data_IF_419685320626
#
_entry.id   IF_419685320626
#
_cell.length_a   1.000
_cell.length_b   1.000
_cell.length_c   1.000
_cell.angle_alpha   90.00
_cell.angle_beta   90.00
_cell.angle_gamma   90.00
#
_symmetry.space_group_name_H-M   'P 1'
#
loop_
_entity.id
_entity.type
_entity.pdbx_description
1 polymer ?
#
# COMPACT_ATOMS: atom_id res chain seq x y z
N UNK A 1 0.07 35.27 -54.16
CA UNK A 1 -1.41 34.62 -54.67
C UNK A 1 -0.87 33.11 -54.62
N UNK A 2 -2.02 32.39 -54.48
CA UNK A 2 -2.06 30.82 -54.49
C UNK A 2 -1.21 29.76 -53.71
N UNK A 3 -1.86 29.61 -52.59
CA UNK A 3 -2.75 28.54 -52.14
C UNK A 3 -2.72 26.94 -52.37
N UNK A 4 -2.52 26.09 -51.94
CA UNK A 4 -2.95 24.66 -51.89
C UNK A 4 -2.52 24.00 -50.60
N UNK A 5 -3.20 23.84 -49.37
CA UNK A 5 -3.69 22.85 -48.90
C UNK A 5 -3.77 21.85 -50.02
N UNK A 6 -3.77 20.35 -48.89
CA UNK A 6 -3.73 19.33 -49.26
C UNK A 6 -3.83 18.27 -47.98
N UNK A 7 -5.27 18.27 -47.71
CA UNK A 7 -5.99 17.60 -46.34
C UNK A 7 -6.08 16.59 -47.37
N UNK A 8 -5.66 15.19 -46.99
CA UNK A 8 -6.35 13.88 -47.17
C UNK A 8 -7.29 13.48 -46.22
N UNK A 9 -8.44 13.22 -47.07
CA UNK A 9 -9.70 12.48 -46.41
C UNK A 9 -9.46 10.94 -46.18
N UNK A 10 -9.44 10.31 -44.94
CA UNK A 10 -9.95 8.81 -45.07
C UNK A 10 -11.52 9.02 -44.69
N UNK A 11 -11.70 7.68 -45.85
CA UNK A 11 -13.78 7.22 -46.03
C UNK A 11 -13.44 6.65 -45.09
N UNK A 12 -15.14 6.64 -44.49
CA UNK A 12 -15.89 5.32 -43.98
C UNK A 12 -15.55 4.19 -44.85
N UNK A 13 -15.61 2.71 -44.12
CA UNK A 13 -16.30 1.78 -44.48
C UNK A 13 -16.71 0.99 -43.22
N UNK A 14 -18.10 0.69 -43.87
CA UNK A 14 -19.39 -0.29 -42.66
C UNK A 14 -18.97 -1.42 -42.23
N UNK A 15 -19.58 -1.45 -40.89
CA UNK A 15 -19.90 -2.35 -40.27
C UNK A 15 -20.24 -3.60 -40.87
N UNK A 16 -20.10 -5.02 -40.61
CA UNK A 16 -20.57 -5.75 -40.51
C UNK A 16 -21.08 -6.87 -38.94
N UNK A 17 -22.26 -6.55 -39.02
CA UNK A 17 -23.11 -7.13 -37.65
C UNK A 17 -22.93 -8.79 -37.69
N UNK A 18 -22.50 -9.31 -36.63
CA UNK A 18 -23.04 -10.87 -35.86
C UNK A 18 -22.47 -11.11 -34.76
N UNK A 19 -22.91 -11.00 -33.87
CA UNK A 19 -23.09 -11.71 -32.39
C UNK A 19 -23.35 -12.92 -32.47
N UNK A 20 -22.74 -13.70 -31.60
CA UNK A 20 -23.49 -15.15 -31.34
C UNK A 20 -24.35 -15.27 -30.15
N UNK A 21 -25.79 -15.82 -30.19
CA UNK A 21 -26.57 -15.67 -29.05
C UNK A 21 -26.65 -16.49 -27.84
N UNK A 22 -27.08 -15.68 -26.96
CA UNK A 22 -26.95 -15.75 -25.32
C UNK A 22 -27.42 -16.91 -25.35
N UNK A 23 -27.02 -18.10 -24.31
CA UNK A 23 -27.78 -19.01 -23.67
C UNK A 23 -28.63 -18.07 -22.94
N UNK A 24 -30.07 -18.26 -22.74
CA UNK A 24 -30.82 -18.16 -21.12
C UNK A 24 -30.22 -18.70 -20.03
N UNK A 25 -30.76 -18.18 -19.30
CA UNK A 25 -30.07 -18.67 -17.62
C UNK A 25 -31.54 -19.96 -17.39
N UNK A 26 -30.48 -21.15 -16.55
CA UNK A 26 -32.08 -21.73 -15.94
C UNK A 26 -32.47 -21.58 -14.84
N UNK A 27 -34.08 -21.53 -14.41
CA UNK A 27 -34.66 -21.11 -13.29
C UNK A 27 -34.66 -21.94 -12.50
N UNK A 28 -34.74 -21.27 -10.86
CA UNK A 28 -34.92 -22.41 -10.15
C UNK A 28 -35.28 -23.67 -9.56
N UNK A 29 -34.83 -24.67 -9.62
CA UNK A 29 -35.77 -25.59 -8.95
C UNK A 29 -36.43 -25.34 -7.00
N UNK A 30 -37.45 -25.08 -6.88
CA UNK A 30 -37.59 -25.06 -5.36
C UNK A 30 -37.83 -26.15 -4.73
N UNK A 31 -37.07 -26.11 -3.62
CA UNK A 31 -36.90 -27.37 -2.72
C UNK A 31 -37.49 -26.76 -1.40
N UNK A 32 -38.82 -27.29 -1.12
CA UNK A 32 -39.39 -27.12 -0.10
C UNK A 32 -39.42 -27.87 1.32
N UNK A 33 -39.41 -27.50 2.67
CA UNK A 33 -39.88 -28.40 3.29
C UNK A 33 -38.35 -29.14 4.06
N UNK A 34 -38.54 -29.13 5.06
CA UNK A 34 -39.13 -28.50 6.63
C UNK A 34 -37.64 -28.87 8.20
N UNK A 35 -38.19 -27.76 8.79
CA UNK A 35 -37.83 -28.23 10.40
C UNK A 35 -39.13 -28.95 10.82
N UNK A 36 -39.53 -29.31 11.53
CA UNK A 36 -39.26 -29.07 13.50
C UNK A 36 -38.31 -30.43 13.82
N UNK A 37 -37.50 -29.75 14.91
CA UNK A 37 -37.62 -30.78 16.62
C UNK A 37 -36.80 -29.55 17.37
N UNK A 38 -38.19 -29.28 18.16
CA UNK A 38 -37.53 -28.53 19.65
C UNK A 38 -37.00 -30.00 20.45
N UNK A 39 -36.63 -30.35 21.42
CA UNK A 39 -35.95 -31.16 22.51
C UNK A 39 -35.38 -30.00 23.48
N UNK A 40 -36.57 -29.85 24.12
CA UNK A 40 -36.28 -29.66 25.67
C UNK A 40 -35.61 -30.60 26.77
N UNK A 41 -34.78 -30.45 27.11
CA UNK A 41 -33.96 -31.20 28.65
C UNK A 41 -33.65 -29.95 29.69
N UNK A 42 -34.28 -30.08 30.77
CA UNK A 42 -33.85 -29.14 31.88
C UNK A 42 -33.05 -30.23 32.90
N UNK A 43 -32.16 -29.70 34.18
CA UNK A 43 -31.66 -29.77 34.91
C UNK A 43 -30.29 -29.87 35.66
N UNK A 44 -29.60 -29.45 36.53
CA UNK A 44 -29.03 -29.41 37.41
C UNK A 44 -27.09 -29.49 37.04
N UNK A 45 -26.33 -28.28 37.46
CA UNK A 45 -25.74 -27.95 38.51
C UNK A 45 -24.49 -28.40 38.60
N UNK A 46 -23.56 -27.60 38.68
CA UNK A 46 -21.74 -27.06 38.99
C UNK A 46 -20.98 -28.39 39.03
N UNK A 47 -20.10 -27.58 38.45
CA UNK A 47 -18.72 -27.83 38.24
C UNK A 47 -17.83 -26.89 37.68
N UNK A 48 -16.84 -26.28 39.23
CA UNK A 48 -16.49 -24.95 39.27
C UNK A 48 -15.31 -24.76 37.78
N UNK A 49 -15.90 -23.59 36.69
CA UNK A 49 -14.69 -23.20 35.62
C UNK A 49 -13.46 -22.62 36.34
N UNK A 50 -12.46 -22.36 36.11
CA UNK A 50 -11.02 -21.65 36.87
C UNK A 50 -11.27 -20.53 35.83
N UNK A 51 -11.07 -19.49 36.42
CA UNK A 51 -10.96 -17.92 35.52
C UNK A 51 -9.82 -18.05 34.92
N UNK A 52 -9.03 -18.46 34.06
CA UNK A 52 -8.06 -18.24 33.35
C UNK A 52 -7.69 -17.09 32.21
N UNK A 53 -7.33 -15.95 33.19
CA UNK A 53 -7.30 -14.63 32.41
C UNK A 53 -6.25 -15.11 31.87
N UNK A 54 -6.84 -14.59 30.19
CA UNK A 54 -5.87 -14.42 28.90
C UNK A 54 -4.82 -13.23 29.86
N UNK A 55 -3.68 -13.38 29.33
CA UNK A 55 -3.12 -12.17 29.60
C UNK A 55 -2.40 -10.96 28.22
N UNK A 56 -3.16 -10.20 28.42
CA UNK A 56 -3.20 -8.88 27.68
C UNK A 56 -1.85 -8.82 27.36
N UNK A 57 -0.85 -8.73 26.20
CA UNK A 57 0.50 -8.29 26.21
C UNK A 57 0.46 -6.80 26.26
N UNK A 58 1.29 -6.79 26.87
CA UNK A 58 1.97 -4.98 27.53
C UNK A 58 2.85 -3.97 25.94
N UNK A 59 2.01 -2.94 25.92
CA UNK A 59 1.92 -2.17 25.18
C UNK A 59 2.88 -1.23 25.56
N UNK A 60 4.32 -1.50 24.96
CA UNK A 60 5.25 -0.39 25.17
C UNK A 60 5.19 0.90 24.74
N UNK A 61 4.20 2.30 25.09
CA UNK A 61 4.40 3.49 24.67
C UNK A 61 5.74 4.00 25.37
N UNK A 62 6.74 4.71 24.04
CA UNK A 62 7.40 5.88 24.46
C UNK A 62 7.52 6.90 23.55
N UNK A 63 7.01 7.80 24.73
CA UNK A 63 6.70 9.57 23.66
C UNK A 63 8.40 10.38 24.11
N UNK A 64 8.62 10.67 23.08
CA UNK A 64 10.14 12.03 22.83
C UNK A 64 9.05 13.33 22.21
N UNK A 65 8.99 14.23 23.02
CA UNK A 65 8.68 15.36 22.22
C UNK A 65 10.31 16.44 22.04
N UNK A 66 10.33 17.09 21.26
CA UNK A 66 9.48 18.17 20.28
C UNK A 66 10.03 18.67 19.31
N UNK A 67 9.20 18.46 18.69
CA UNK A 67 9.31 19.00 17.00
C UNK A 67 7.99 19.06 16.21
N UNK A 68 7.75 19.34 15.21
CA UNK A 68 5.90 19.21 14.34
C UNK A 68 6.48 17.59 14.08
N UNK A 69 6.56 16.71 14.79
CA UNK A 69 7.03 15.52 14.20
C UNK A 69 5.66 14.87 15.11
N UNK A 70 5.18 14.23 13.70
CA UNK A 70 3.96 13.27 14.08
C UNK A 70 4.27 12.09 14.55
N UNK A 71 3.07 11.73 15.19
CA UNK A 71 3.45 10.27 16.77
C UNK A 71 4.22 9.47 15.78
N UNK A 72 5.25 8.95 16.43
CA UNK A 72 6.02 7.11 16.41
C UNK A 72 5.42 6.35 17.41
N UNK A 73 5.39 5.02 16.94
CA UNK A 73 5.24 4.42 17.54
C UNK A 73 5.62 2.95 16.99
N UNK A 74 5.88 2.25 17.66
CA UNK A 74 6.40 0.52 17.82
C UNK A 74 5.57 -0.54 18.45
N UNK A 75 4.99 -1.55 17.28
CA UNK A 75 4.44 -2.53 17.65
C UNK A 75 4.75 -4.13 17.30
N UNK A 76 4.84 -4.78 18.07
CA UNK A 76 5.52 -6.00 18.44
C UNK A 76 4.87 -6.80 17.98
N UNK A 77 4.85 -7.77 17.27
CA UNK A 77 3.36 -9.00 17.03
C UNK A 77 4.20 -10.54 17.60
N UNK A 78 3.51 -11.13 17.80
CA UNK A 78 3.94 -12.53 17.51
C UNK A 78 4.16 -13.68 16.61
N UNK A 79 3.12 -12.95 15.67
CA UNK A 79 3.46 -13.82 13.91
C UNK A 79 3.19 -12.86 13.35
N UNK A 80 3.95 -13.11 11.79
CA UNK A 80 3.38 -12.16 10.87
C UNK A 80 1.72 -12.33 10.36
N UNK A 81 1.02 -13.03 10.70
CA UNK A 81 -0.44 -13.31 10.94
C UNK A 81 -1.06 -12.29 11.93
N UNK A 82 -0.24 -12.34 12.91
CA UNK A 82 -1.30 -11.45 13.93
C UNK A 82 -0.96 -10.01 13.49
N UNK A 83 -0.18 -9.89 13.14
CA UNK A 83 0.49 -8.34 12.46
C UNK A 83 -0.51 -7.76 11.21
N UNK A 84 -0.46 -9.08 9.93
CA UNK A 84 -1.20 -8.42 9.22
C UNK A 84 -2.97 -8.48 9.04
N UNK A 85 -3.16 -9.03 10.28
CA UNK A 85 -5.12 -8.45 11.29
C UNK A 85 -4.93 -7.40 11.54
N UNK A 86 -3.70 -6.77 12.39
CA UNK A 86 -3.74 -5.75 13.06
C UNK A 86 -3.21 -4.28 12.14
N UNK A 87 -2.82 -4.80 10.89
CA UNK A 87 -2.32 -3.73 9.96
C UNK A 87 -3.53 -3.70 8.75
N UNK A 88 -4.53 -4.84 9.10
CA UNK A 88 -5.97 -4.77 8.03
C UNK A 88 -6.64 -3.49 8.60
N UNK A 89 -6.98 -4.01 10.01
CA UNK A 89 -7.75 -3.12 11.21
C UNK A 89 -7.47 -1.29 10.96
N UNK A 90 -5.73 -1.16 11.34
CA UNK A 90 -5.48 -0.19 11.25
C UNK A 90 -5.53 1.13 10.11
N UNK A 91 -5.06 0.07 8.59
CA UNK A 91 -5.86 0.34 7.23
C UNK A 91 -7.11 0.28 6.75
N UNK A 92 -8.11 -0.15 7.73
CA UNK A 92 -9.53 0.13 7.40
C UNK A 92 -9.75 1.50 8.52
N UNK A 93 -9.76 1.42 9.11
CA UNK A 93 -9.55 2.76 10.27
C UNK A 93 -9.13 4.14 9.69
N UNK A 94 -8.19 4.07 9.21
CA UNK A 94 -7.75 5.15 8.37
C UNK A 94 -8.64 5.25 7.14
N UNK A 95 -8.73 4.21 6.35
CA UNK A 95 -9.42 4.58 4.81
C UNK A 95 -11.06 4.96 5.86
N UNK A 96 -11.73 4.64 6.92
CA UNK A 96 -13.09 5.38 7.06
C UNK A 96 -12.87 6.83 7.39
N UNK A 97 -11.57 7.20 8.32
CA UNK A 97 -11.24 8.63 8.49
C UNK A 97 -11.48 9.51 7.30
N UNK A 98 -10.16 8.76 6.65
CA UNK A 98 -10.17 9.82 5.36
C UNK A 98 -11.24 10.47 4.67
N UNK A 99 -12.10 9.00 4.16
CA UNK A 99 -12.58 8.93 3.21
C UNK A 99 -14.07 9.84 3.96
N UNK A 100 -14.50 10.37 5.60
CA UNK A 100 -15.07 10.65 5.82
C UNK A 100 -15.16 12.37 6.21
N UNK A 101 -13.47 12.33 6.46
CA UNK A 101 -12.80 14.07 5.90
C UNK A 101 -12.88 14.03 4.59
N UNK A 102 -12.52 13.84 3.56
CA UNK A 102 -12.26 14.34 2.43
C UNK A 102 -12.99 13.62 1.27
N UNK A 103 -13.65 12.38 1.41
CA UNK A 103 -14.35 11.52 -0.03
C UNK A 103 -13.46 10.68 -0.33
N UNK A 104 -12.26 10.70 0.19
CA UNK A 104 -11.11 9.81 -0.71
C UNK A 104 -9.93 9.29 0.33
N UNK A 105 -9.69 7.83 -0.47
CA UNK A 105 -8.45 7.40 0.43
C UNK A 105 -7.61 7.32 -0.39
N UNK A 106 -6.08 7.52 -0.23
CA UNK A 106 -5.15 7.76 -0.81
C UNK A 106 -3.77 6.77 -0.14
N UNK A 107 -3.64 5.46 -0.92
CA UNK A 107 -2.73 4.96 0.04
C UNK A 107 -1.80 3.98 -0.90
N UNK A 108 -0.84 4.48 -0.86
CA UNK A 108 0.89 4.33 -1.16
C UNK A 108 1.52 2.59 -0.97
N UNK A 109 2.24 2.06 -1.74
CA UNK A 109 2.65 0.60 -1.14
C UNK A 109 3.81 0.35 -1.59
N UNK A 110 5.14 -0.30 -0.94
CA UNK A 110 5.92 -1.34 -0.97
C UNK A 110 5.80 -2.34 -2.07
N UNK A 111 6.44 -3.17 -2.84
CA UNK A 111 6.63 -4.17 -3.14
C UNK A 111 7.09 -5.09 -1.66
N UNK A 112 7.49 -6.53 -2.39
CA UNK A 112 8.02 -7.24 -1.56
C UNK A 112 6.92 -8.14 -0.54
N UNK A 113 7.53 -8.89 0.43
CA UNK A 113 6.55 -9.40 1.73
C UNK A 113 5.70 -8.60 2.36
N UNK A 114 5.37 -7.47 2.12
CA UNK A 114 4.67 -6.55 2.70
C UNK A 114 2.95 -6.82 1.85
N UNK A 115 3.25 -6.75 0.56
CA UNK A 115 1.88 -7.49 -0.27
C UNK A 115 1.32 -8.45 0.55
N UNK A 116 1.26 -9.61 1.23
CA UNK A 116 1.43 -10.42 1.76
C UNK A 116 0.13 -9.93 2.63
N UNK A 117 0.90 -8.92 3.32
CA UNK A 117 -0.14 -8.61 4.60
C UNK A 117 -1.46 -8.10 3.89
N UNK A 118 -1.96 -7.26 3.15
CA UNK A 118 -2.58 -6.94 2.38
C UNK A 118 -4.00 -8.10 1.88
N UNK A 119 -3.19 -9.41 2.21
CA UNK A 119 -4.63 -10.50 1.80
C UNK A 119 -5.85 -10.19 3.00
N UNK A 120 -5.74 -9.81 4.40
CA UNK A 120 -6.05 -9.64 5.87
C UNK A 120 -7.40 -8.72 5.38
N UNK A 121 -6.77 -7.36 4.43
CA UNK A 121 -7.79 -6.53 3.75
C UNK A 121 -9.19 -7.28 3.20
N UNK A 122 -8.72 -7.93 2.25
CA UNK A 122 -10.42 -8.82 1.87
C UNK A 122 -11.19 -9.07 2.44
N UNK A 123 -10.37 -9.40 3.56
CA UNK A 123 -11.62 -10.37 4.71
C UNK A 123 -12.42 -9.83 5.29
N UNK A 124 -12.22 -7.77 4.96
CA UNK A 124 -13.07 -6.97 5.93
C UNK A 124 -13.75 -6.58 5.03
N UNK A 125 -15.44 -6.86 5.52
CA UNK A 125 -16.10 -6.54 5.31
C UNK A 125 -17.07 -5.19 4.51
N UNK A 126 -16.36 -4.21 5.73
CA UNK A 126 -16.75 -2.74 5.78
C UNK A 126 -16.15 -1.56 5.13
N UNK A 127 -15.14 -2.44 4.06
CA UNK A 127 -14.20 -0.84 3.00
C UNK A 127 -15.09 -0.42 1.90
N UNK A 128 -15.67 0.80 1.46
CA UNK A 128 -15.59 1.48 0.50
C UNK A 128 -14.57 1.49 -0.45
N UNK A 129 -14.17 0.24 -1.07
CA UNK A 129 -13.10 0.73 -2.07
C UNK A 129 -13.50 1.27 -3.08
N UNK A 130 -14.99 1.68 -3.82
CA UNK A 130 -14.70 3.05 -4.83
C UNK A 130 -14.44 4.44 -4.06
N UNK A 131 -13.92 4.67 -3.16
CA UNK A 131 -13.38 5.91 -2.85
C UNK A 131 -11.52 5.50 -2.82
N UNK A 132 -11.13 4.35 -2.67
CA UNK A 132 -9.93 4.10 -2.84
C UNK A 132 -8.68 4.18 -3.90
N UNK A 133 -7.70 5.00 -3.76
CA UNK A 133 -7.01 5.57 -4.82
C UNK A 133 -5.62 4.82 -4.59
N UNK A 134 -4.57 3.84 -5.29
CA UNK A 134 -3.69 3.08 -4.81
C UNK A 134 -2.90 3.49 -5.80
N UNK A 135 -1.52 3.21 -4.88
CA UNK A 135 0.01 3.77 -5.21
C UNK A 135 1.39 3.13 -5.34
N UNK A 136 1.97 3.15 -6.35
CA UNK A 136 3.39 2.30 -5.46
C UNK A 136 4.53 3.45 -5.07
N UNK A 137 5.13 2.95 -4.20
CA UNK A 137 6.02 3.89 -3.60
C UNK A 137 7.27 3.52 -4.59
N UNK A 138 7.47 2.62 -4.80
CA UNK A 138 8.82 2.38 -6.16
C UNK A 138 8.10 1.30 -7.08
N UNK A 139 8.78 1.08 -8.51
CA UNK A 139 8.56 -0.04 -8.84
C UNK A 139 9.79 -0.29 -9.92
N UNK A 140 10.23 -1.12 -10.15
CA UNK A 140 10.82 -2.29 -11.02
C UNK A 140 10.79 -1.54 -12.01
N UNK A 141 11.35 -1.24 -13.16
CA UNK A 141 10.76 -0.38 -14.66
C UNK A 141 11.32 -1.90 -15.41
N UNK A 142 9.93 -2.40 -15.51
CA UNK A 142 10.00 -3.82 -15.93
C UNK A 142 8.29 -3.72 -16.37
N UNK A 143 8.29 -4.90 -17.26
CA UNK A 143 6.73 -5.03 -17.84
C UNK A 143 5.46 -5.65 -17.12
N UNK A 144 4.49 -5.14 -16.33
CA UNK A 144 3.77 -5.32 -15.19
C UNK A 144 3.61 -6.95 -15.50
N UNK A 145 3.04 -7.70 -16.12
CA UNK A 145 3.05 -8.71 -16.21
C UNK A 145 4.45 -9.79 -15.90
N UNK A 146 5.67 -9.34 -15.67
CA UNK A 146 7.38 -9.84 -14.91
C UNK A 146 7.19 -10.44 -13.74
N UNK A 147 7.98 -10.58 -12.82
CA UNK A 147 7.79 -11.45 -11.84
C UNK A 147 8.60 -10.23 -11.17
N UNK A 148 9.24 -9.52 -11.85
CA UNK A 148 9.66 -8.57 -10.33
C UNK A 148 9.06 -7.16 -10.61
N UNK A 149 7.56 -7.32 -10.93
CA UNK A 149 7.19 -6.08 -10.80
C UNK A 149 6.27 -6.14 -9.86
N UNK A 150 6.33 -4.85 -8.58
CA UNK A 150 5.46 -4.67 -7.91
C UNK A 150 4.30 -4.50 -8.22
N UNK A 151 3.64 -4.12 -9.16
CA UNK A 151 2.01 -4.05 -9.82
C UNK A 151 1.84 -5.28 -9.91
N UNK A 152 2.50 -6.54 -10.45
CA UNK A 152 1.92 -8.12 -10.99
C UNK A 152 2.01 -8.77 -9.16
N UNK A 153 3.11 -8.33 -8.60
CA UNK A 153 2.69 -9.04 -7.14
C UNK A 153 1.13 -8.28 -6.36
N UNK A 154 1.08 -7.18 -6.78
CA UNK A 154 -0.32 -6.28 -5.86
C UNK A 154 -1.37 -6.83 -6.28
N UNK A 155 -1.09 -7.14 -7.94
CA UNK A 155 -2.49 -7.24 -8.64
C UNK A 155 -2.62 -8.64 -8.22
N UNK A 156 -1.88 -9.97 -8.20
CA UNK A 156 -2.18 -11.34 -7.96
C UNK A 156 -2.81 -11.60 -6.38
N UNK A 157 -2.04 -11.27 -5.53
CA UNK A 157 -2.48 -10.92 -4.07
C UNK A 157 -3.64 -10.43 -3.80
N UNK A 158 -3.74 -8.91 -4.61
CA UNK A 158 -4.84 -7.87 -3.45
C UNK A 158 -5.92 -7.63 -4.77
N UNK A 159 -4.92 -6.91 -5.46
CA UNK A 159 -5.71 -5.80 -6.30
C UNK A 159 -7.21 -6.26 -7.10
N UNK A 160 -6.98 -8.15 -7.38
CA UNK A 160 -7.63 -8.88 -8.33
C UNK A 160 -9.22 -9.59 -7.70
N UNK A 161 -8.73 -9.20 -6.11
CA UNK A 161 -9.58 -9.32 -5.62
C UNK A 161 -10.36 -8.35 -4.27
N UNK A 162 -10.40 -7.30 -4.77
CA UNK A 162 -10.86 -6.04 -4.18
C UNK A 162 -11.47 -5.43 -5.89
N UNK A 163 -12.96 -4.16 -5.42
CA UNK A 163 -13.11 -3.31 -6.30
C UNK A 163 -13.06 -1.91 -6.71
N UNK A 164 -11.61 -2.19 -6.36
CA UNK A 164 -11.22 -0.29 -6.92
C UNK A 164 -11.33 -0.31 -7.91
N UNK A 165 -11.84 1.08 -8.08
CA UNK A 165 -11.97 1.20 -9.85
C UNK A 165 -10.94 1.37 -10.42
N UNK A 166 -10.39 0.40 -11.69
CA UNK A 166 -9.12 0.83 -12.51
C UNK A 166 -8.97 2.23 -12.55
N UNK A 167 -9.88 3.00 -12.78
CA UNK A 167 -9.38 4.34 -13.10
C UNK A 167 -8.44 5.07 -11.58
N UNK A 168 -8.58 4.40 -10.54
CA UNK A 168 -7.79 4.72 -9.39
C UNK A 168 -6.45 4.23 -8.74
N UNK A 169 -6.27 3.21 -9.53
CA UNK A 169 -5.04 2.55 -9.18
C UNK A 169 -3.93 2.75 -10.12
N UNK A 170 -2.82 3.55 -9.92
CA UNK A 170 -1.79 4.60 -10.54
C UNK A 170 -0.09 3.94 -10.82
N UNK A 171 -0.41 3.32 -11.54
CA UNK A 171 1.24 1.64 -11.52
C UNK A 171 1.84 2.77 -13.12
N UNK A 172 3.10 2.94 -12.92
CA UNK A 172 4.17 3.56 -13.82
C UNK A 172 3.89 3.07 -15.01
N UNK A 173 4.57 3.53 -16.01
CA UNK A 173 4.32 3.64 -17.67
C UNK A 173 5.58 2.52 -17.67
N UNK A 174 5.62 1.43 -18.06
CA UNK A 174 6.49 0.40 -18.22
C UNK A 174 7.40 0.20 -19.35
N UNK A 175 7.05 1.18 -20.49
CA UNK A 175 7.63 0.95 -21.99
C UNK A 175 9.20 2.51 -21.94
N UNK A 176 8.80 3.10 -21.26
CA UNK A 176 9.57 3.91 -20.75
C UNK A 176 10.93 3.79 -19.79
N UNK A 177 12.20 4.52 -20.25
CA UNK A 177 13.18 4.54 -19.52
C UNK A 177 12.68 4.65 -18.09
N UNK A 178 14.03 4.55 -16.96
CA UNK A 178 13.56 4.81 -15.97
C UNK A 178 13.12 6.46 -15.42
N UNK A 179 14.05 7.13 -16.08
CA UNK A 179 14.27 8.65 -15.99
C UNK A 179 12.78 8.70 -16.54
N UNK A 180 12.23 8.74 -17.62
CA UNK A 180 11.46 9.15 -18.02
C UNK A 180 9.80 8.65 -17.86
N UNK A 181 10.15 7.18 -17.06
CA UNK A 181 9.44 6.71 -15.95
C UNK A 181 8.81 7.37 -14.88
N UNK A 182 10.01 7.86 -14.64
CA UNK A 182 9.81 8.61 -12.87
C UNK A 182 8.77 10.21 -13.31
N UNK A 183 9.58 10.91 -14.38
CA UNK A 183 8.55 11.99 -14.86
C UNK A 183 7.11 11.79 -15.38
N UNK A 184 7.48 10.72 -15.72
CA UNK A 184 5.60 10.40 -15.97
C UNK A 184 4.98 10.45 -14.89
N UNK A 185 5.16 9.46 -14.03
CA UNK A 185 4.67 9.01 -12.74
C UNK A 185 4.50 10.49 -11.50
N UNK A 186 6.00 11.26 -11.84
CA UNK A 186 5.40 12.80 -11.37
C UNK A 186 4.44 13.83 -12.03
N UNK A 187 4.32 14.14 -13.08
CA UNK A 187 3.17 14.56 -13.92
C UNK A 187 2.57 14.09 -13.15
N UNK A 188 1.82 12.69 -13.01
CA UNK A 188 0.36 12.29 -13.09
C UNK A 188 0.14 12.23 -11.66
N UNK A 189 1.27 12.31 -10.73
CA UNK A 189 0.91 12.77 -9.34
C UNK A 189 0.47 14.67 -9.16
N UNK A 190 1.20 15.51 -9.76
CA UNK A 190 0.91 16.72 -10.19
C UNK A 190 -0.48 17.23 -10.40
N UNK A 191 -1.14 16.22 -11.40
CA UNK A 191 -2.77 16.37 -11.87
C UNK A 191 -3.08 16.00 -10.76
N UNK A 192 -2.77 14.95 -9.82
CA UNK A 192 -3.69 14.64 -8.71
C UNK A 192 -3.98 15.60 -7.89
N UNK A 193 -2.65 16.27 -7.70
CA UNK A 193 -2.92 17.41 -6.60
C UNK A 193 -3.62 18.10 -7.21
N UNK A 194 -3.75 18.63 -9.03
CA UNK A 194 -4.44 19.82 -8.87
C UNK A 194 -5.73 19.38 -9.06
N UNK A 195 -6.58 18.11 -8.92
CA UNK A 195 -7.71 17.93 -9.10
C UNK A 195 -8.34 17.72 -7.93
N UNK A 196 -6.97 17.77 -6.93
CA UNK A 196 -7.58 17.39 -5.70
C UNK A 196 -7.80 16.18 -4.86
N UNK A 197 -7.53 14.78 -5.41
CA UNK A 197 -7.24 13.84 -5.20
C UNK A 197 -6.13 13.51 -4.24
N UNK A 198 -4.97 13.98 -4.40
CA UNK A 198 -3.90 13.90 -3.57
C UNK A 198 -3.69 15.38 -3.23
N UNK A 199 -3.49 15.44 -1.24
CA UNK A 199 -3.67 16.89 -1.17
C UNK A 199 -2.00 17.43 -0.83
N UNK A 200 -1.44 18.53 -0.82
CA UNK A 200 -0.34 19.20 -0.49
C UNK A 200 -0.06 19.46 1.07
N UNK A 201 1.03 19.04 2.05
CA UNK A 201 1.29 19.46 2.81
C UNK A 201 1.32 20.98 3.30
N UNK A 202 0.93 21.53 3.96
CA UNK A 202 1.14 23.10 4.35
C UNK A 202 2.56 23.10 5.06
N UNK A 203 3.00 22.19 5.53
CA UNK A 203 4.36 21.89 5.98
C UNK A 203 5.74 22.26 5.14
N UNK A 204 5.44 21.06 4.25
CA UNK A 204 6.49 20.63 3.05
C UNK A 204 6.41 21.49 1.90
N UNK A 205 5.27 21.59 1.26
CA UNK A 205 4.65 22.11 -0.19
C UNK A 205 4.93 20.53 -1.03
N UNK A 206 5.21 19.23 -0.66
CA UNK A 206 4.94 17.84 -1.02
C UNK A 206 3.43 17.26 -1.27
N UNK A 207 2.76 16.49 -2.01
CA UNK A 207 2.10 15.41 -2.21
C UNK A 207 1.98 14.98 -1.03
N UNK A 208 0.74 14.95 -0.36
CA UNK A 208 0.40 14.18 1.04
C UNK A 208 -0.39 13.10 0.96
N UNK A 209 -0.32 12.02 1.05
CA UNK A 209 -1.01 10.89 1.17
C UNK A 209 -1.21 10.54 2.24
N UNK A 210 -2.51 9.62 2.67
CA UNK A 210 -2.85 9.87 3.64
C UNK A 210 -2.83 8.36 4.46
N UNK A 211 -1.92 7.22 3.91
CA UNK A 211 -1.40 6.01 4.25
C UNK A 211 0.09 5.87 2.97
N UNK A 212 1.22 5.56 3.45
CA UNK A 212 2.32 4.74 3.04
C UNK A 212 2.43 3.16 4.08
N UNK A 213 2.32 2.33 3.08
CA UNK A 213 2.82 1.15 3.54
C UNK A 213 4.32 0.90 3.50
N UNK A 214 5.52 0.83 4.10
CA UNK A 214 6.60 0.88 3.57
C UNK A 214 7.27 -0.55 3.66
N UNK A 215 7.85 -1.40 3.07
CA UNK A 215 8.65 -2.63 3.32
C UNK A 215 9.82 -1.98 3.77
N UNK A 216 10.86 -2.91 4.59
CA UNK A 216 12.24 -2.84 4.62
C UNK A 216 13.38 -4.00 4.11
N UNK A 217 14.28 -3.25 3.60
CA UNK A 217 15.48 -4.47 3.26
C UNK A 217 16.21 -5.24 4.30
N UNK A 218 16.75 -5.94 4.26
CA UNK A 218 17.60 -6.25 5.00
C UNK A 218 18.95 -5.77 5.66
N UNK A 219 19.59 -4.69 4.26
CA UNK A 219 20.40 -3.57 4.59
C UNK A 219 19.44 -2.36 5.17
N UNK A 220 18.16 -2.02 5.55
CA UNK A 220 17.65 -1.12 5.74
C UNK A 220 16.94 -0.56 4.69
N UNK A 221 17.36 -0.35 3.52
CA UNK A 221 16.73 0.43 2.42
C UNK A 221 15.61 0.40 2.36
N UNK A 222 14.41 1.47 1.90
CA UNK A 222 12.89 1.41 1.64
C UNK A 222 12.83 1.87 0.66
N UNK A 223 11.69 1.46 0.00
CA UNK A 223 11.00 1.92 -1.69
C UNK A 223 12.43 1.76 -2.47
N UNK A 224 13.05 2.24 -2.98
CA UNK A 224 14.61 2.34 -4.06
C UNK A 224 15.66 3.12 -3.35
N UNK A 225 15.15 3.44 -2.31
CA UNK A 225 16.65 4.26 -1.48
C UNK A 225 17.12 3.64 -0.49
N UNK A 226 18.50 3.16 -0.99
CA UNK A 226 19.61 2.65 -0.93
C UNK A 226 20.62 3.34 0.08
N UNK A 227 21.35 2.35 1.15
CA UNK A 227 22.26 3.12 1.98
C UNK A 227 23.75 3.41 1.32
N UNK A 228 23.98 4.58 0.99
CA UNK A 228 24.93 4.98 0.10
C UNK A 228 24.72 5.67 -1.29
N UNK A 229 23.79 5.54 -1.57
CA UNK A 229 23.14 5.91 -2.95
C UNK A 229 22.50 7.63 -2.69
N UNK A 230 23.29 7.86 -3.85
CA UNK A 230 23.07 9.86 -3.63
C UNK A 230 21.11 10.20 -3.82
N UNK A 231 20.32 9.45 -4.55
CA UNK A 231 18.81 9.46 -4.25
C UNK A 231 18.34 9.82 -2.52
N UNK A 232 19.17 9.34 -1.82
CA UNK A 232 18.93 9.39 -0.19
C UNK A 232 18.49 10.56 0.52
N UNK A 233 20.00 11.32 -0.64
CA UNK A 233 19.65 13.11 0.21
C UNK A 233 19.26 14.15 -1.23
N UNK A 234 17.84 13.50 -2.05
CA UNK A 234 17.01 13.99 -3.00
C UNK A 234 16.22 14.95 -1.97
N UNK A 235 15.85 16.04 -2.45
CA UNK A 235 15.23 17.04 -1.54
C UNK A 235 14.66 17.85 -2.35
N UNK A 236 14.41 17.63 -3.50
CA UNK A 236 13.26 18.83 -4.37
C UNK A 236 12.61 17.69 -5.41
N UNK A 237 13.11 16.63 -6.04
CA UNK A 237 12.06 15.66 -7.04
C UNK A 237 10.96 14.86 -5.87
N UNK A 238 9.82 14.82 -6.54
CA UNK A 238 8.73 13.85 -5.88
C UNK A 238 9.01 12.40 -5.95
N UNK A 239 9.34 12.49 -7.16
CA UNK A 239 9.33 10.70 -7.81
C UNK A 239 11.29 11.02 -8.33
N UNK A 240 12.29 10.16 -8.05
CA UNK A 240 13.47 9.57 -8.28
C UNK A 240 13.48 8.49 -8.94
N UNK A 241 14.60 8.32 -9.73
CA UNK A 241 15.40 7.12 -10.62
C UNK A 241 16.40 6.66 -10.09
N UNK A 242 16.56 5.48 -10.55
CA UNK A 242 17.92 4.50 -9.89
C UNK A 242 17.72 3.66 -11.45
N UNK A 243 19.15 3.73 -11.96
CA UNK A 243 19.95 2.62 -13.26
C UNK A 243 20.49 1.91 -12.43
N UNK A 244 21.42 2.01 -11.15
CA UNK A 244 22.45 1.15 -10.76
C UNK A 244 21.84 0.72 -9.36
N UNK A 245 20.50 0.18 -9.35
CA UNK A 245 20.54 -0.62 -8.18
C UNK A 245 21.19 -1.80 -7.65
N UNK A 246 21.44 -2.08 -6.73
CA UNK A 246 22.72 -2.89 -6.11
C UNK A 246 21.47 -4.17 -5.83
N UNK A 247 20.30 -4.43 -6.45
CA UNK A 247 19.35 -5.65 -6.47
C UNK A 247 19.45 -5.65 -7.58
N UNK A 248 18.83 -6.63 -8.55
CA UNK A 248 18.24 -6.78 -9.89
C UNK A 248 16.72 -6.57 -9.23
N UNK A 249 15.92 -6.12 -10.49
CA UNK A 249 16.58 -5.24 -11.98
C UNK A 249 16.91 -3.95 -11.27
N UNK A 250 17.71 -3.64 -12.01
CA UNK A 250 18.73 -2.21 -11.86
C UNK A 250 17.66 -1.02 -11.74
N UNK A 251 16.98 -1.21 -13.05
CA UNK A 251 16.21 0.30 -12.85
C UNK A 251 15.25 0.28 -12.09
N UNK A 252 14.76 1.24 -12.18
CA UNK A 252 13.50 1.69 -10.85
C UNK A 252 13.31 2.76 -11.16
N UNK A 253 12.20 3.35 -10.54
CA UNK A 253 11.47 4.95 -9.73
C UNK A 253 10.86 4.09 -8.65
N UNK A 254 11.12 5.34 -7.66
CA UNK A 254 10.70 5.94 -6.46
C UNK A 254 10.54 7.24 -5.81
N UNK A 255 9.83 7.00 -4.94
CA UNK A 255 9.21 8.47 -3.58
C UNK A 255 10.65 8.82 -3.40
N UNK A 256 10.80 10.01 -3.57
CA UNK A 256 12.11 10.52 -2.31
C UNK A 256 11.47 10.54 -1.18
N UNK A 257 12.74 10.60 -0.52
CA UNK A 257 12.01 11.35 1.88
C UNK A 257 10.90 12.37 1.75
N UNK A 258 11.38 13.26 0.73
CA UNK A 258 10.26 14.97 0.77
C UNK A 258 8.80 14.47 0.81
N UNK A 259 8.71 13.11 -0.30
CA UNK A 259 7.46 12.89 -0.70
C UNK A 259 6.74 11.67 0.80
N UNK A 260 7.31 10.82 1.06
CA UNK A 260 7.28 9.51 1.66
C UNK A 260 7.64 10.52 3.03
N UNK A 261 8.07 11.48 4.03
CA UNK A 261 7.99 11.74 4.94
C UNK A 261 6.68 13.06 5.07
N UNK A 262 6.35 13.27 4.07
CA UNK A 262 5.32 14.36 3.78
C UNK A 262 3.62 13.91 3.80
N UNK A 263 3.67 12.35 3.89
CA UNK A 263 2.40 11.40 3.99
C UNK A 263 2.11 11.83 5.25
N UNK A 264 0.32 11.61 5.72
CA UNK A 264 -0.01 11.87 6.61
C UNK A 264 0.34 10.63 7.57
N UNK A 265 0.20 9.04 7.17
CA UNK A 265 0.62 8.28 8.26
C UNK A 265 1.09 7.17 7.18
N UNK A 266 2.85 6.80 7.94
CA UNK A 266 3.29 5.93 7.07
C UNK A 266 3.47 4.21 8.01
N UNK A 267 3.56 3.49 7.25
CA UNK A 267 3.37 2.75 8.25
C UNK A 267 4.73 1.68 8.05
N UNK A 268 5.97 1.15 8.23
CA UNK A 268 6.78 0.36 8.08
C UNK A 268 6.22 -0.98 8.71
N UNK A 269 6.29 -1.96 7.86
CA UNK A 269 5.91 -3.26 8.16
C UNK A 269 7.04 -4.36 7.93
N UNK A 270 7.66 -4.51 8.68
CA UNK A 270 8.56 -5.62 8.87
C UNK A 270 8.70 -6.76 9.18
N UNK A 271 8.81 -8.09 8.59
CA UNK A 271 8.58 -9.01 9.26
C UNK A 271 9.99 -9.91 9.09
N UNK A 272 10.80 -10.90 9.97
CA UNK A 272 11.56 -12.30 9.83
C UNK A 272 12.83 -11.06 10.24
N UNK A 273 13.48 -12.29 10.89
CA UNK A 273 15.16 -12.45 11.21
C UNK A 273 15.89 -11.61 10.89
N UNK A 274 15.59 -12.13 9.59
CA UNK A 274 16.37 -11.20 8.55
C UNK A 274 16.91 -9.90 8.38
N UNK A 275 15.99 -8.81 9.16
CA UNK A 275 15.53 -7.79 9.29
C UNK A 275 16.30 -7.04 10.68
N UNK A 276 16.49 -7.97 11.65
CA UNK A 276 16.61 -7.39 13.24
C UNK A 276 17.80 -6.46 13.17
N UNK A 277 18.79 -6.42 12.51
CA UNK A 277 20.21 -5.65 12.74
C UNK A 277 19.67 -4.57 11.84
N UNK A 278 18.88 -4.24 10.91
CA UNK A 278 18.61 -3.06 10.02
C UNK A 278 17.28 -2.44 10.90
N UNK A 279 16.70 -3.33 11.79
CA UNK A 279 15.27 -2.60 11.87
C UNK A 279 16.09 -2.12 13.67
N UNK A 280 17.08 -2.68 14.55
CA UNK A 280 17.65 -1.52 15.32
C UNK A 280 18.50 -0.81 15.09
N UNK A 281 19.12 -0.86 14.06
CA UNK A 281 19.89 0.47 13.46
C UNK A 281 19.04 1.54 12.96
N UNK A 282 18.20 1.26 12.48
CA UNK A 282 17.13 2.22 12.05
C UNK A 282 16.37 3.14 13.10
N UNK A 283 15.69 2.39 14.55
CA UNK A 283 15.13 2.78 15.23
C UNK A 283 16.08 3.45 16.55
N UNK A 284 17.39 3.25 16.55
CA UNK A 284 18.69 3.93 17.33
C UNK A 284 19.22 5.07 16.26
N UNK A 285 18.87 5.21 15.35
CA UNK A 285 19.56 5.61 14.69
C UNK A 285 20.79 5.83 14.05
N UNK A 286 21.41 4.37 14.39
CA UNK A 286 22.94 4.24 13.70
C UNK A 286 23.09 3.78 12.56
N UNK A 287 23.78 4.37 11.93
CA UNK A 287 24.80 3.95 10.70
C UNK A 287 24.18 4.67 9.36
N UNK A 288 24.27 4.15 8.05
CA UNK A 288 23.64 4.52 7.09
C UNK A 288 22.27 3.87 6.78
N UNK A 289 21.43 4.07 7.29
CA UNK A 289 20.39 3.54 7.50
C UNK A 289 19.01 3.64 6.45
N UNK A 290 18.24 3.85 5.40
CA UNK A 290 17.39 4.76 4.98
C UNK A 290 16.06 4.75 5.92
N UNK A 291 15.99 3.27 6.24
CA UNK A 291 14.62 3.49 7.15
C UNK A 291 14.35 4.36 8.09
N UNK A 292 15.45 4.55 8.38
CA UNK A 292 15.97 5.29 9.95
C UNK A 292 15.24 7.21 9.29
N UNK A 293 15.62 7.45 8.08
CA UNK A 293 15.30 8.42 7.73
C UNK A 293 13.58 9.13 7.67
N UNK A 294 13.00 7.61 7.51
CA UNK A 294 11.25 7.99 7.53
C UNK A 294 10.45 8.22 8.48
N UNK A 295 9.98 9.51 8.37
CA UNK A 295 8.74 10.27 9.23
C UNK A 295 7.53 10.60 8.39
N UNK A 296 6.46 10.76 9.53
CA UNK A 296 5.37 11.54 9.00
C UNK A 296 4.76 12.16 9.73
N UNK A 297 3.83 12.98 9.06
CA UNK A 297 3.19 14.36 9.45
C UNK A 297 2.43 14.09 10.96
N UNK A 298 1.68 12.82 10.18
CA UNK A 298 0.58 12.73 11.96
C UNK A 298 0.93 11.49 12.10
N UNK A 299 1.70 10.49 11.82
CA UNK A 299 1.83 8.83 12.74
C UNK A 299 3.09 8.52 11.94
N UNK A 300 3.69 7.74 12.35
CA UNK A 300 4.61 6.99 11.82
C UNK A 300 4.54 5.53 12.88
N UNK A 301 4.45 4.42 12.29
CA UNK A 301 4.17 3.44 13.14
C UNK A 301 4.86 2.22 12.43
N UNK A 302 5.87 1.40 13.22
CA UNK A 302 6.72 0.41 13.02
C UNK A 302 5.52 -0.60 13.57
N UNK A 303 5.26 -1.59 12.57
CA UNK A 303 4.41 -2.87 12.47
C UNK A 303 5.43 -3.90 12.30
N UNK A 304 6.08 -4.70 13.90
CA UNK A 304 6.96 -5.74 13.75
C UNK A 304 6.73 -6.90 13.86
N UNK A 305 7.31 -8.19 13.27
CA UNK A 305 6.93 -9.43 13.98
C UNK A 305 8.31 -9.85 15.04
N UNK A 306 8.12 -10.70 16.03
CA UNK A 306 8.94 -10.68 16.89
C UNK A 306 10.80 -10.81 16.30
N UNK A 307 10.59 -12.22 15.37
CA UNK A 307 11.84 -12.22 14.63
C UNK A 307 12.68 -10.99 14.27
N UNK A 308 11.66 -10.37 13.88
CA UNK A 308 12.26 -8.84 13.04
C UNK A 308 13.39 -7.93 14.43
N UNK A 309 12.81 -8.09 15.45
CA UNK A 309 13.17 -7.77 16.79
C UNK A 309 14.47 -8.21 17.49
N UNK A 310 14.66 -9.63 16.88
CA UNK A 310 15.66 -10.97 17.67
C UNK A 310 17.06 -10.36 18.06
N UNK A 311 17.71 -9.20 18.15
CA UNK A 311 18.53 -8.77 18.29
C UNK A 311 19.22 -8.89 19.40
#
# INVERSE_FOLDING_TARGET
>A
MASSCFLRQILFSSLPTKLPPRSDPLSPKKLSCSSPFTASLSVSSIGRLTNSRRKLSEVKSMSTEKGKEGKKKVEIFDTEENLAAELAKYTTDLSDKYCKEKGAFTVVVSGGSLIKSLRKLVEVGSIDWSRWHFFWVDERVVPKHHEDSNYKLAYDAFLSKVPIPPGNVYAINESLSAEAAAEDYEMCLKHLVKTGVIRVSESTGFPKFDLMLLGMGPDGHVASLFPGHGLCGEEKRWVGFVTDSPKPPSERITFTFPVINSSACVALVVCGSGKAEAVEAALKKTGDVPAGCVSAEEELVWFLDKPACSC
#
